data_IF_729327378468
#
_entry.id   IF_729327378468
#
_cell.length_a   1.000
_cell.length_b   1.000
_cell.length_c   1.000
_cell.angle_alpha   90.00
_cell.angle_beta   90.00
_cell.angle_gamma   90.00
#
_symmetry.space_group_name_H-M   'P 1'
#
loop_
_entity.id
_entity.type
_entity.pdbx_description
1 polymer ?
#
# COMPACT_ATOMS: atom_id res chain seq x y z
N UNK A 1 -15.99 -33.09 -2.38
CA UNK A 1 -16.95 -33.22 -0.85
C UNK A 1 -16.69 -31.62 -0.56
N UNK A 2 -17.57 -30.72 0.31
CA UNK A 2 -18.25 -29.59 0.20
C UNK A 2 -17.19 -29.03 1.15
N UNK A 3 -16.69 -28.18 1.26
CA UNK A 3 -15.72 -26.77 2.10
C UNK A 3 -16.58 -26.77 3.19
N UNK A 4 -17.93 -26.57 2.84
CA UNK A 4 -18.64 -26.04 3.80
C UNK A 4 -19.01 -26.82 5.17
N UNK A 5 -19.15 -28.48 4.80
CA UNK A 5 -19.50 -29.25 5.67
C UNK A 5 -17.97 -29.58 6.57
N UNK A 6 -16.99 -29.35 6.23
CA UNK A 6 -15.96 -29.44 7.22
C UNK A 6 -15.88 -27.87 8.00
N UNK A 7 -16.28 -26.75 7.64
CA UNK A 7 -16.27 -25.62 8.33
C UNK A 7 -16.87 -25.33 9.48
N UNK A 8 -18.26 -25.89 9.31
CA UNK A 8 -19.38 -26.25 10.24
C UNK A 8 -18.72 -27.00 12.13
N UNK A 9 -17.89 -27.76 11.59
CA UNK A 9 -16.86 -28.32 12.78
C UNK A 9 -15.39 -27.54 13.14
N UNK A 10 -15.85 -26.26 13.69
CA UNK A 10 -14.54 -25.64 14.28
C UNK A 10 -13.65 -25.84 14.83
N UNK A 11 -12.73 -26.78 14.50
CA UNK A 11 -11.64 -27.81 15.31
C UNK A 11 -11.13 -27.22 15.83
N UNK A 12 -11.10 -25.42 16.16
CA UNK A 12 -10.47 -24.72 17.35
C UNK A 12 -10.83 -24.83 18.99
N UNK A 13 -11.54 -24.31 18.73
CA UNK A 13 -12.05 -24.23 20.81
C UNK A 13 -12.95 -25.30 20.80
N UNK A 14 -13.38 -26.56 20.62
CA UNK A 14 -13.68 -27.48 21.31
C UNK A 14 -12.49 -28.47 21.53
N UNK A 15 -11.52 -28.58 20.15
CA UNK A 15 -10.72 -29.62 20.13
C UNK A 15 -9.69 -29.11 20.62
N UNK A 16 -9.43 -27.91 20.91
CA UNK A 16 -8.54 -27.22 22.32
C UNK A 16 -9.09 -27.49 23.44
N UNK A 17 -9.64 -27.61 23.60
CA UNK A 17 -10.66 -27.83 25.23
C UNK A 17 -10.59 -29.35 25.41
N UNK A 18 -10.88 -30.39 24.29
CA UNK A 18 -10.28 -31.51 23.85
C UNK A 18 -8.83 -32.04 24.67
N UNK A 19 -8.15 -31.11 23.66
CA UNK A 19 -6.65 -31.72 23.77
C UNK A 19 -6.45 -30.84 25.42
N UNK A 20 -6.92 -30.06 26.45
CA UNK A 20 -6.32 -29.42 27.45
C UNK A 20 -5.60 -27.95 27.15
N UNK A 21 -5.84 -27.67 25.98
CA UNK A 21 -5.51 -26.17 25.63
C UNK A 21 -5.82 -25.52 25.92
N UNK A 22 -5.36 -24.31 26.72
CA UNK A 22 -6.01 -23.19 26.96
C UNK A 22 -7.12 -22.27 26.27
N UNK A 23 -7.95 -22.52 26.02
CA UNK A 23 -8.98 -21.81 25.30
C UNK A 23 -9.18 -20.37 25.97
N UNK A 24 -8.77 -19.59 25.41
CA UNK A 24 -9.17 -17.97 25.91
C UNK A 24 -10.71 -17.84 25.75
N UNK A 25 -11.77 -17.91 27.00
CA UNK A 25 -12.64 -17.13 26.88
C UNK A 25 -12.79 -15.83 26.36
N UNK A 26 -14.07 -15.31 25.17
CA UNK A 26 -13.99 -14.17 24.39
C UNK A 26 -13.57 -13.31 25.92
N UNK A 27 -12.59 -12.43 26.16
CA UNK A 27 -12.37 -11.28 27.35
C UNK A 27 -13.99 -10.30 28.09
N UNK A 28 -13.92 -10.61 28.79
CA UNK A 28 -14.02 -9.03 28.84
C UNK A 28 -13.29 -8.30 29.25
N UNK A 29 -12.91 -6.99 28.30
CA UNK A 29 -11.99 -6.39 28.42
C UNK A 29 -12.19 -5.33 29.45
N UNK A 30 -11.47 -5.22 30.37
CA UNK A 30 -11.29 -4.34 31.70
C UNK A 30 -11.71 -3.12 30.66
N UNK A 31 -11.88 -2.02 31.51
CA UNK A 31 -11.99 -0.67 30.89
C UNK A 31 -10.48 0.24 30.66
N UNK A 32 -9.71 0.01 31.79
CA UNK A 32 -8.51 0.05 31.64
C UNK A 32 -7.42 -0.53 30.75
N UNK A 33 -8.13 -1.76 29.87
CA UNK A 33 -6.99 -2.78 28.65
C UNK A 33 -6.86 -1.65 27.86
N UNK A 34 -5.98 -1.38 27.12
CA UNK A 34 -5.69 -0.58 26.15
C UNK A 34 -5.72 -1.29 25.09
N UNK A 35 -6.96 -0.58 24.17
CA UNK A 35 -7.46 -0.71 23.01
C UNK A 35 -6.60 -1.67 22.07
N UNK A 36 -7.06 -3.28 20.96
CA UNK A 36 -6.07 -3.80 20.29
C UNK A 36 -6.82 -4.01 18.81
N UNK A 37 -5.90 -3.40 18.25
CA UNK A 37 -6.15 -3.63 17.00
C UNK A 37 -5.09 -4.53 16.20
N UNK A 38 -5.76 -5.56 15.02
CA UNK A 38 -5.12 -6.17 14.67
C UNK A 38 -5.09 -5.82 12.94
N UNK A 39 -3.80 -5.61 12.47
CA UNK A 39 -3.64 -5.43 11.31
C UNK A 39 -3.13 -6.35 10.59
N UNK A 40 -4.07 -6.70 8.88
CA UNK A 40 -3.15 -7.68 8.01
C UNK A 40 -3.32 -7.03 6.26
N UNK A 41 -1.73 -7.22 6.13
CA UNK A 41 -1.53 -7.28 4.69
C UNK A 41 -0.87 -8.30 3.76
N UNK A 42 -1.70 -8.90 2.77
CA UNK A 42 -0.56 -9.80 2.21
C UNK A 42 0.36 -8.78 1.46
N UNK A 43 1.30 -8.98 1.49
CA UNK A 43 2.96 -8.64 0.52
C UNK A 43 2.07 -9.26 -0.87
N UNK A 44 1.61 -8.57 -1.57
CA UNK A 44 1.88 -8.42 -3.22
C UNK A 44 3.19 -7.96 -3.60
N UNK A 45 3.15 -8.13 -5.08
CA UNK A 45 4.24 -7.58 -5.73
C UNK A 45 5.12 -6.17 -5.13
N UNK A 46 4.69 -5.34 -4.23
CA UNK A 46 5.01 -4.31 -3.76
C UNK A 46 4.65 -3.81 -2.49
N UNK A 47 5.28 -2.58 -2.16
CA UNK A 47 4.96 -2.31 -0.46
C UNK A 47 3.80 -1.10 -0.58
N UNK A 48 3.14 -1.28 -1.72
CA UNK A 48 1.73 -0.44 -1.48
C UNK A 48 0.49 -0.71 -0.27
N UNK A 49 0.71 -1.62 -0.16
CA UNK A 49 -0.30 -2.32 0.74
C UNK A 49 0.12 -2.06 2.38
N UNK A 50 1.40 -2.38 2.47
CA UNK A 50 2.17 -2.78 3.58
C UNK A 50 2.49 -1.24 3.97
N UNK A 51 2.54 -0.62 3.22
CA UNK A 51 2.97 1.44 3.66
C UNK A 51 1.56 1.95 4.37
N UNK A 52 0.13 1.31 3.35
CA UNK A 52 -1.14 1.85 3.67
C UNK A 52 -0.99 1.45 5.66
N UNK A 53 -1.07 0.62 5.46
CA UNK A 53 -1.57 -0.17 7.03
C UNK A 53 -0.20 0.48 7.95
N UNK A 54 1.01 0.33 7.99
CA UNK A 54 1.59 0.99 8.62
C UNK A 54 1.67 2.48 9.14
N UNK A 55 1.39 2.94 8.06
CA UNK A 55 0.68 4.53 8.19
C UNK A 55 0.03 4.82 8.71
N UNK A 56 -1.61 4.07 8.41
CA UNK A 56 -2.21 4.33 9.43
C UNK A 56 -1.38 3.48 11.29
N UNK A 57 -1.05 2.89 11.21
CA UNK A 57 -0.14 1.81 12.59
C UNK A 57 0.27 3.25 13.39
N UNK A 58 0.86 3.72 12.45
CA UNK A 58 1.85 4.81 13.12
C UNK A 58 1.01 5.94 13.61
N UNK A 59 -0.30 6.92 12.82
CA UNK A 59 -1.25 7.59 13.10
C UNK A 59 -1.67 7.16 14.53
N UNK A 60 -2.29 6.02 14.36
CA UNK A 60 -3.00 5.44 15.56
C UNK A 60 -2.61 5.43 17.00
N UNK A 61 -0.60 4.97 17.00
CA UNK A 61 -0.03 5.03 18.27
C UNK A 61 -0.06 6.08 18.25
N UNK A 62 0.03 7.72 17.51
CA UNK A 62 0.05 8.99 17.71
C UNK A 62 -1.39 9.17 18.73
N UNK A 63 -2.51 9.16 18.07
CA UNK A 63 -3.64 9.24 18.44
C UNK A 63 -3.78 8.07 20.12
N UNK A 64 -3.64 7.25 20.13
CA UNK A 64 -3.94 6.32 21.17
C UNK A 64 -2.53 5.42 21.56
N UNK A 65 -1.26 6.48 22.28
CA UNK A 65 -0.53 5.98 22.83
C UNK A 65 -0.04 4.65 23.58
N UNK A 66 -1.30 3.74 24.00
CA UNK A 66 -1.44 2.54 24.61
C UNK A 66 -1.98 1.70 23.96
N UNK A 67 -2.30 1.97 22.34
CA UNK A 67 -2.74 0.66 21.81
C UNK A 67 -1.63 -0.75 20.78
N UNK A 68 -2.58 -1.71 21.37
CA UNK A 68 -1.76 -2.81 21.40
C UNK A 68 -2.16 -3.09 19.73
N UNK A 69 -1.01 -2.77 19.06
CA UNK A 69 -1.03 -3.49 17.15
C UNK A 69 -0.03 -4.43 17.01
N UNK A 70 -0.75 -5.18 16.46
CA UNK A 70 -0.62 -6.60 15.74
C UNK A 70 -0.42 -6.34 14.40
N UNK A 71 0.48 -6.60 13.42
CA UNK A 71 0.40 -7.12 12.09
C UNK A 71 0.97 -8.57 11.45
N UNK A 72 -0.52 -9.04 10.66
CA UNK A 72 -0.45 -9.70 9.87
C UNK A 72 0.50 -9.66 8.47
N UNK A 73 1.38 -10.23 8.49
CA UNK A 73 1.82 -10.30 7.15
C UNK A 73 2.82 -11.01 6.29
N UNK A 74 2.81 -11.12 5.16
CA UNK A 74 3.87 -12.52 4.95
C UNK A 74 4.93 -11.84 3.67
N UNK A 75 5.44 -10.40 4.55
CA UNK A 75 6.46 -9.57 3.38
C UNK A 75 7.79 -10.03 4.03
N UNK A 76 8.81 -9.76 3.27
CA UNK A 76 9.92 -10.14 3.11
C UNK A 76 10.89 -8.60 3.55
N UNK A 77 10.38 -7.64 3.32
CA UNK A 77 11.08 -6.45 4.00
C UNK A 77 10.20 -6.00 5.42
N UNK A 78 10.27 -6.76 6.37
CA UNK A 78 10.60 -6.36 7.73
C UNK A 78 10.95 -5.29 8.11
N UNK A 79 12.05 -4.99 7.25
CA UNK A 79 12.98 -3.88 8.21
C UNK A 79 12.01 -2.61 7.82
N UNK A 80 11.39 -2.51 6.96
CA UNK A 80 10.38 -0.95 7.37
C UNK A 80 9.89 -0.76 8.13
N UNK A 81 9.58 -1.99 8.67
CA UNK A 81 8.55 -1.49 10.01
C UNK A 81 8.86 -0.67 10.89
N UNK A 82 10.37 -0.66 10.88
CA UNK A 82 11.51 0.25 11.91
C UNK A 82 10.48 1.62 11.93
N UNK A 83 10.63 2.10 10.22
CA UNK A 83 10.46 3.53 10.38
C UNK A 83 8.67 3.93 10.41
N UNK A 84 8.11 3.23 11.20
CA UNK A 84 6.23 3.33 11.76
C UNK A 84 6.70 2.71 13.41
N UNK A 85 7.61 3.04 13.78
CA UNK A 85 7.25 2.97 15.65
C UNK A 85 7.21 2.06 15.79
N UNK A 86 6.58 1.54 17.07
CA UNK A 86 6.73 -0.05 17.89
C UNK A 86 5.64 -0.51 17.39
N UNK A 87 5.60 -1.91 16.30
CA UNK A 87 4.83 -2.39 16.24
C UNK A 87 4.98 -4.22 16.42
N UNK A 88 4.15 -4.93 16.64
CA UNK A 88 4.32 -6.16 17.09
C UNK A 88 4.05 -6.64 15.38
N UNK A 89 4.89 -7.92 15.31
CA UNK A 89 4.19 -8.69 13.66
C UNK A 89 4.83 -9.90 14.03
N UNK A 90 3.21 -10.51 13.36
CA UNK A 90 3.69 -12.23 13.34
C UNK A 90 4.09 -12.12 11.61
N UNK A 91 5.12 -13.03 11.19
CA UNK A 91 5.25 -13.25 9.66
C UNK A 91 4.37 -14.26 9.64
N UNK A 92 3.61 -14.37 8.20
CA UNK A 92 3.09 -15.65 7.70
C UNK A 92 4.00 -16.36 6.54
N UNK A 93 4.09 -17.24 6.34
CA UNK A 93 5.19 -18.29 5.37
C UNK A 93 4.26 -17.72 4.01
N UNK A 94 5.50 -16.97 2.96
CA UNK A 94 5.12 -16.43 2.21
C UNK A 94 5.42 -17.31 0.83
N UNK A 95 4.93 -16.58 -0.37
CA UNK A 95 4.87 -17.37 -1.95
C UNK A 95 5.80 -16.00 -2.40
N UNK A 96 6.73 -16.48 -3.11
CA UNK A 96 7.54 -16.27 -4.10
C UNK A 96 6.77 -16.04 -5.36
N UNK A 97 6.27 -15.40 -6.01
CA UNK A 97 5.76 -14.99 -7.82
C UNK A 97 6.45 -14.92 -8.20
N UNK A 98 6.60 -15.41 -9.88
CA UNK A 98 7.40 -15.50 -10.88
C UNK A 98 6.50 -15.49 -12.32
N UNK A 99 7.13 -15.16 -13.44
CA UNK A 99 6.48 -15.17 -14.42
C UNK A 99 5.54 -14.11 -14.99
N UNK A 100 5.14 -13.86 -15.98
CA UNK A 100 4.05 -12.88 -16.32
C UNK A 100 2.57 -13.07 -15.80
N UNK A 101 2.15 -14.78 -15.56
CA UNK A 101 1.24 -14.92 -14.90
C UNK A 101 1.23 -15.01 -13.54
N UNK A 102 2.06 -14.15 -13.06
CA UNK A 102 2.27 -14.32 -11.42
C UNK A 102 1.74 -15.49 -11.04
N UNK A 103 2.67 -17.13 -11.41
CA UNK A 103 2.84 -17.83 -10.87
C UNK A 103 3.52 -18.04 -9.66
N UNK A 104 3.01 -18.95 -8.47
CA UNK A 104 3.50 -18.44 -6.67
C UNK A 104 3.90 -19.89 -6.67
N UNK A 105 5.49 -19.87 -5.93
CA UNK A 105 5.91 -21.20 -5.03
C UNK A 105 5.68 -20.79 -3.73
N UNK A 106 5.80 -21.83 -2.59
CA UNK A 106 6.46 -21.41 -1.53
C UNK A 106 7.84 -21.32 -1.33
N UNK A 107 8.32 -20.57 -0.32
CA UNK A 107 9.49 -19.92 -0.17
C UNK A 107 9.96 -20.86 1.26
N UNK A 108 11.33 -20.77 1.05
CA UNK A 108 11.98 -21.75 1.92
C UNK A 108 11.50 -23.05 2.92
N UNK A 109 10.11 -22.87 2.19
CA UNK A 109 9.87 -24.61 2.58
C UNK A 109 9.35 -25.57 1.05
N UNK A 110 9.55 -26.82 1.21
CA UNK A 110 9.38 -28.13 -0.08
C UNK A 110 7.90 -28.20 0.34
N UNK A 111 7.23 -27.61 0.30
CA UNK A 111 5.59 -27.49 0.86
C UNK A 111 4.36 -27.53 -1.05
N UNK A 112 3.54 -28.00 -0.70
CA UNK A 112 2.50 -28.11 -1.69
C UNK A 112 2.03 -27.03 -1.27
N UNK A 113 1.59 -25.68 -2.28
CA UNK A 113 0.54 -24.96 -2.29
C UNK A 113 -0.43 -24.65 -1.46
N UNK A 114 -1.11 -25.76 -1.55
CA UNK A 114 -2.23 -26.47 -0.64
C UNK A 114 -1.84 -26.22 0.74
N UNK A 115 -0.87 -26.43 1.10
CA UNK A 115 -0.30 -27.04 2.51
C UNK A 115 0.03 -25.73 3.25
N UNK A 116 0.65 -25.05 2.23
CA UNK A 116 0.98 -24.13 2.86
C UNK A 116 0.31 -22.68 3.05
N UNK A 117 -1.01 -22.85 2.23
CA UNK A 117 -2.12 -21.72 2.34
C UNK A 117 -2.65 -22.61 3.65
N UNK A 118 -2.99 -23.97 3.92
CA UNK A 118 -3.81 -24.44 5.07
C UNK A 118 -2.58 -24.41 6.34
N UNK A 119 -1.35 -23.75 6.15
CA UNK A 119 -0.96 -23.80 7.37
C UNK A 119 -1.36 -22.04 7.64
N UNK A 120 -1.40 -20.81 6.37
CA UNK A 120 -1.16 -19.84 7.20
C UNK A 120 -2.96 -19.62 7.85
N UNK A 121 -3.70 -19.98 7.07
CA UNK A 121 -5.18 -20.16 7.63
C UNK A 121 -5.04 -20.68 9.18
N UNK A 122 -4.51 -21.49 9.64
CA UNK A 122 -4.21 -21.55 10.48
C UNK A 122 -3.33 -20.61 11.49
N UNK A 123 -2.79 -20.24 11.51
CA UNK A 123 -1.90 -19.05 11.99
C UNK A 123 -2.57 -17.80 11.73
N UNK A 124 -3.42 -17.32 11.17
CA UNK A 124 -4.35 -16.66 11.12
C UNK A 124 -5.70 -16.41 12.70
N UNK A 125 -6.01 -17.80 12.07
CA UNK A 125 -6.98 -17.99 13.12
C UNK A 125 -6.42 -18.01 14.50
N UNK A 126 -5.64 -18.71 14.53
CA UNK A 126 -4.40 -18.50 15.92
C UNK A 126 -4.62 -17.49 16.74
N UNK A 127 -3.90 -16.60 15.50
CA UNK A 127 -3.36 -14.74 15.98
C UNK A 127 -4.61 -14.37 16.58
N UNK A 128 -5.59 -14.51 15.29
CA UNK A 128 -7.29 -13.62 15.93
C UNK A 128 -7.54 -14.48 17.02
N UNK A 129 -7.80 -15.63 17.23
CA UNK A 129 -8.38 -16.35 18.26
C UNK A 129 -7.93 -15.93 19.69
N UNK A 130 -6.59 -15.71 19.37
CA UNK A 130 -5.40 -15.29 20.61
C UNK A 130 -5.63 -14.22 21.24
N UNK A 131 -5.23 -13.31 20.17
CA UNK A 131 -5.03 -11.75 20.34
C UNK A 131 -6.31 -11.17 20.89
N UNK A 132 -7.45 -11.48 19.95
CA UNK A 132 -9.13 -11.08 20.34
C UNK A 132 -8.82 -9.97 20.16
N UNK A 133 -8.96 -9.05 18.95
CA UNK A 133 -8.79 -7.80 18.69
C UNK A 133 -10.32 -7.32 19.02
N UNK A 134 -10.30 -5.62 19.44
CA UNK A 134 -11.28 -4.81 19.13
C UNK A 134 -11.65 -4.24 17.71
N UNK A 135 -10.10 -4.38 16.92
CA UNK A 135 -10.45 -3.74 15.33
C UNK A 135 -9.57 -4.60 14.55
N UNK A 136 -10.09 -5.58 12.88
CA UNK A 136 -9.33 -5.87 12.24
C UNK A 136 -9.64 -5.28 10.96
N UNK A 137 -8.27 -4.61 11.05
CA UNK A 137 -7.76 -3.60 9.13
C UNK A 137 -7.35 -4.47 8.30
N UNK A 138 -7.68 -4.88 7.24
CA UNK A 138 -7.65 -5.99 6.53
C UNK A 138 -7.23 -4.55 5.31
N UNK A 139 -6.17 -4.77 4.57
CA UNK A 139 -5.98 -3.94 3.41
C UNK A 139 -5.45 -5.13 2.27
N UNK A 140 -6.83 -5.31 1.36
CA UNK A 140 -6.68 -6.63 0.57
C UNK A 140 -7.88 -6.47 -0.06
N UNK A 141 -8.04 -7.65 -1.11
CA UNK A 141 -9.50 -7.74 -1.86
C UNK A 141 -10.20 -8.90 -0.76
N UNK A 142 -11.79 -8.52 -0.67
CA UNK A 142 -12.41 -8.78 0.29
C UNK A 142 -11.59 -10.16 0.67
N UNK A 143 -11.56 -11.04 0.54
CA UNK A 143 -11.82 -12.68 1.23
C UNK A 143 -10.15 -12.93 1.34
N UNK A 144 -9.35 -11.69 1.09
CA UNK A 144 -7.58 -11.79 1.33
C UNK A 144 -7.11 -12.84 0.17
N UNK A 145 -5.86 -12.61 -0.16
CA UNK A 145 -5.22 -13.51 -1.14
C UNK A 145 -6.16 -15.02 -1.49
N UNK A 146 -6.34 -15.28 -2.95
CA UNK A 146 -7.06 -16.81 -2.49
C UNK A 146 -7.96 -17.35 -1.48
N UNK A 147 -8.80 -15.93 -1.22
CA UNK A 147 -9.38 -16.55 0.00
C UNK A 147 -9.32 -16.90 1.00
N UNK A 148 -8.15 -16.53 1.49
CA UNK A 148 -7.41 -17.08 2.42
C UNK A 148 -7.65 -16.39 4.16
N UNK A 149 -8.28 -15.06 4.14
CA UNK A 149 -9.34 -14.67 5.07
C UNK A 149 -10.80 -15.48 5.15
N UNK A 150 -11.20 -16.07 4.39
CA UNK A 150 -12.50 -16.47 3.94
C UNK A 150 -12.74 -17.33 5.59
N UNK A 151 -12.13 -18.22 6.03
CA UNK A 151 -12.35 -19.00 7.30
C UNK A 151 -12.31 -18.12 8.77
N UNK A 152 -11.05 -17.27 8.51
CA UNK A 152 -11.00 -16.17 9.88
C UNK A 152 -12.47 -15.17 9.71
N UNK A 153 -12.96 -15.01 8.65
CA UNK A 153 -14.24 -14.24 8.66
C UNK A 153 -15.46 -15.03 9.00
N UNK A 154 -15.65 -16.40 8.20
CA UNK A 154 -16.71 -16.69 9.16
C UNK A 154 -16.43 -17.11 10.73
N UNK A 155 -15.36 -17.35 11.24
CA UNK A 155 -15.47 -17.76 12.55
C UNK A 155 -15.53 -16.40 13.15
N UNK A 156 -15.01 -14.96 12.93
CA UNK A 156 -15.04 -13.93 13.52
C UNK A 156 -16.89 -13.75 13.16
N UNK A 157 -17.57 -13.91 11.95
CA UNK A 157 -19.05 -13.58 11.87
C UNK A 157 -20.10 -14.61 13.03
N UNK A 158 -19.31 -15.80 13.24
CA UNK A 158 -19.70 -16.80 14.28
C UNK A 158 -19.53 -16.60 15.72
N UNK A 159 -19.00 -15.44 16.30
CA UNK A 159 -18.58 -14.75 17.53
C UNK A 159 -20.07 -14.09 17.84
N UNK A 160 -20.09 -14.19 19.49
CA UNK A 160 -20.85 -13.49 19.79
C UNK A 160 -20.66 -12.08 20.04
N UNK A 161 -19.19 -12.01 19.87
CA UNK A 161 -18.62 -10.08 20.37
C UNK A 161 -17.55 -10.00 19.37
N UNK A 162 -18.51 -9.87 17.56
CA UNK A 162 -16.87 -10.11 16.94
C UNK A 162 -16.49 -8.30 16.81
N UNK A 163 -15.03 -8.56 16.11
CA UNK A 163 -14.51 -7.51 16.34
C UNK A 163 -14.80 -6.41 14.93
N UNK A 164 -14.74 -5.22 15.14
CA UNK A 164 -14.94 -4.22 13.83
C UNK A 164 -14.05 -4.66 12.74
N UNK A 165 -14.91 -5.20 12.14
CA UNK A 165 -14.03 -5.49 11.08
C UNK A 165 -14.00 -4.46 9.30
N UNK A 166 -12.68 -3.84 9.20
CA UNK A 166 -12.59 -3.04 8.29
C UNK A 166 -11.96 -3.72 7.11
N UNK A 167 -12.64 -3.88 5.86
CA UNK A 167 -11.90 -3.82 4.58
C UNK A 167 -11.30 -2.99 4.21
N UNK A 168 -10.10 -2.52 3.88
CA UNK A 168 -9.71 -1.57 2.93
C UNK A 168 -9.21 -1.24 1.90
N UNK A 169 -9.77 -1.09 1.00
CA UNK A 169 -10.03 -1.17 -0.84
C UNK A 169 -8.73 0.37 -0.84
N UNK A 170 -8.34 0.43 -1.99
CA UNK A 170 -7.27 1.26 -2.77
C UNK A 170 -8.05 2.17 -3.69
N UNK A 171 -7.92 2.90 -3.98
CA UNK A 171 -8.71 4.28 -4.98
C UNK A 171 -8.79 3.37 -6.07
N UNK A 172 -8.60 2.57 -6.68
CA UNK A 172 -8.68 2.11 -8.48
C UNK A 172 -8.56 0.41 -7.44
N UNK A 173 -9.08 -0.30 -7.19
CA UNK A 173 -9.45 -1.72 -6.89
C UNK A 173 -9.46 -2.62 -7.61
N UNK A 174 -10.00 -2.34 -8.57
CA UNK A 174 -10.35 -3.24 -9.82
C UNK A 174 -10.84 -2.07 -10.60
N UNK A 175 -9.98 -2.42 -12.41
CA UNK A 175 -10.34 -1.93 -13.05
C UNK A 175 -11.52 -2.05 -14.33
N UNK A 176 -12.65 -1.29 -14.46
CA UNK A 176 -13.76 -1.72 -15.19
C UNK A 176 -13.10 -2.62 -16.61
N UNK A 177 -13.97 -3.41 -16.22
CA UNK A 177 -13.39 -4.19 -17.95
C UNK A 177 -12.66 -5.37 -17.58
N UNK A 178 -12.22 -5.35 -16.48
CA UNK A 178 -11.89 -6.92 -15.91
C UNK A 178 -12.64 -7.55 -14.97
N UNK A 179 -13.87 -8.04 -15.80
CA UNK A 179 -14.89 -8.52 -15.71
C UNK A 179 -14.88 -9.96 -14.67
N UNK A 180 -14.04 -10.68 -14.37
CA UNK A 180 -13.29 -11.48 -13.41
C UNK A 180 -13.27 -11.11 -12.61
N UNK A 181 -12.18 -10.37 -12.42
CA UNK A 181 -11.60 -9.92 -11.45
C UNK A 181 -13.11 -8.96 -10.58
N UNK A 182 -13.64 -7.94 -11.27
CA UNK A 182 -14.57 -6.84 -10.86
C UNK A 182 -16.15 -7.59 -10.13
N UNK A 183 -16.17 -8.92 -10.99
CA UNK A 183 -17.16 -9.82 -10.95
C UNK A 183 -17.29 -10.75 -9.39
N UNK A 184 -15.73 -11.24 -9.57
CA UNK A 184 -15.47 -11.64 -8.21
C UNK A 184 -15.89 -10.66 -7.00
N UNK A 185 -14.89 -9.77 -6.80
CA UNK A 185 -15.01 -8.72 -5.64
C UNK A 185 -16.46 -8.65 -4.98
N UNK A 186 -17.10 -8.04 -6.36
CA UNK A 186 -18.41 -8.07 -5.90
C UNK A 186 -19.26 -9.25 -5.74
N UNK A 187 -19.54 -10.38 -5.85
CA UNK A 187 -20.28 -11.69 -5.78
C UNK A 187 -19.45 -11.97 -3.98
N UNK A 188 -18.42 -11.75 -3.79
CA UNK A 188 -17.69 -12.04 -2.53
C UNK A 188 -18.27 -10.82 -1.52
N UNK A 189 -18.31 -9.83 -1.78
CA UNK A 189 -19.23 -8.67 -1.19
C UNK A 189 -20.34 -9.03 -0.74
N UNK A 190 -20.97 -9.25 -1.46
CA UNK A 190 -22.67 -9.43 -1.96
C UNK A 190 -23.47 -10.71 -1.43
N UNK A 191 -22.34 -11.71 -1.43
CA UNK A 191 -22.97 -13.43 -1.04
C UNK A 191 -22.40 -13.10 0.41
N UNK A 192 -21.52 -12.40 1.26
CA UNK A 192 -21.18 -12.36 2.71
C UNK A 192 -20.79 -10.70 3.05
N UNK A 193 -22.27 -9.93 2.91
CA UNK A 193 -22.14 -8.34 3.20
C UNK A 193 -21.82 -8.42 4.47
N UNK A 194 -22.08 -9.38 5.40
CA UNK A 194 -21.98 -8.80 6.72
C UNK A 194 -20.39 -9.81 7.69
N UNK A 195 -19.58 -9.79 7.16
CA UNK A 195 -18.19 -10.12 6.87
C UNK A 195 -17.33 -8.73 6.91
N UNK A 196 -18.00 -7.60 6.71
CA UNK A 196 -17.00 -6.29 7.31
C UNK A 196 -18.36 -5.03 7.92
N UNK A 197 -17.92 -4.93 8.90
CA UNK A 197 -18.76 -3.65 9.38
C UNK A 197 -18.73 -2.36 8.03
N UNK A 198 -17.34 -2.36 7.58
CA UNK A 198 -16.84 -0.94 6.97
C UNK A 198 -16.38 -1.10 5.58
N UNK A 199 -16.32 -0.45 4.68
CA UNK A 199 -15.13 -0.09 3.52
C UNK A 199 -14.59 0.65 3.31
N UNK A 200 -13.32 1.00 4.07
CA UNK A 200 -12.24 1.75 4.21
C UNK A 200 -11.69 1.93 2.45
N UNK A 201 -12.18 3.25 1.64
CA UNK A 201 -11.14 3.55 0.39
C UNK A 201 -10.85 4.86 0.13
N UNK A 202 -9.12 4.39 0.04
CA UNK A 202 -8.13 4.34 0.22
C UNK A 202 -7.75 5.84 -1.16
N UNK A 203 -9.06 6.48 -1.79
CA UNK A 203 -9.07 7.24 -2.57
C UNK A 203 -10.26 8.19 -2.24
N UNK A 204 -10.32 8.84 -3.65
CA UNK A 204 -11.44 10.03 -3.72
C UNK A 204 -12.44 9.80 -4.33
N UNK A 205 -14.02 9.66 -4.05
CA UNK A 205 -15.12 9.57 -4.90
C UNK A 205 -15.05 10.39 -6.27
N UNK A 206 -14.60 11.50 -6.31
CA UNK A 206 -14.21 12.35 -7.35
C UNK A 206 -13.20 11.88 -8.07
N UNK A 207 -12.37 11.25 -7.79
CA UNK A 207 -11.63 10.26 -8.66
C UNK A 207 -11.89 8.91 -8.73
N UNK A 208 -12.71 8.54 -8.23
CA UNK A 208 -13.10 6.83 -8.56
C UNK A 208 -14.13 6.25 -7.63
N UNK A 209 -15.36 6.64 -8.35
CA UNK A 209 -16.81 6.14 -7.18
C UNK A 209 -16.59 4.85 -7.03
N UNK A 210 -16.63 3.94 -6.53
CA UNK A 210 -16.90 2.28 -6.52
C UNK A 210 -18.26 1.96 -6.90
N UNK A 211 -18.95 2.80 -6.08
CA UNK A 211 -20.81 2.87 -5.81
C UNK A 211 -20.98 3.00 -6.78
N UNK A 212 -20.95 4.29 -7.95
CA UNK A 212 -21.61 4.30 -9.32
C UNK A 212 -20.63 3.48 -10.09
N UNK A 213 -19.07 3.12 -10.08
CA UNK A 213 -18.50 2.21 -10.99
C UNK A 213 -18.83 0.71 -10.74
N UNK A 214 -19.12 0.25 -10.23
CA UNK A 214 -19.71 -0.94 -9.47
C UNK A 214 -21.18 -1.57 -9.36
N UNK A 215 -21.84 -0.58 -9.36
CA UNK A 215 -23.12 -0.58 -9.16
C UNK A 215 -23.23 -1.83 -7.83
N UNK A 216 -22.98 -1.28 -6.96
CA UNK A 216 -22.68 -1.99 -5.65
C UNK A 216 -24.16 -1.99 -5.14
N UNK A 217 -25.11 -3.08 -4.45
CA UNK A 217 -26.23 -2.83 -3.80
C UNK A 217 -26.28 -2.12 -2.49
N UNK A 218 -27.29 -1.56 -1.98
CA UNK A 218 -27.33 -0.29 -0.86
C UNK A 218 -27.00 -1.04 0.68
N UNK A 219 -26.69 -2.76 0.57
CA UNK A 219 -25.78 -3.30 1.69
C UNK A 219 -24.82 -3.14 1.86
N UNK A 220 -23.90 -3.08 0.83
CA UNK A 220 -22.22 -2.60 0.81
C UNK A 220 -22.18 -1.14 0.29
N UNK A 221 -22.53 -0.57 -0.39
CA UNK A 221 -22.34 1.29 -0.54
C UNK A 221 -22.59 1.68 0.72
N UNK A 222 -23.38 1.30 1.61
CA UNK A 222 -23.69 1.86 2.95
C UNK A 222 -22.74 2.24 3.92
N UNK A 223 -21.50 1.40 3.47
CA UNK A 223 -20.64 0.74 4.72
C UNK A 223 -18.95 1.57 3.78
N UNK A 224 -19.31 1.94 2.50
CA UNK A 224 -18.27 2.86 2.24
C UNK A 224 -17.84 4.41 2.68
N UNK A 225 -16.25 4.58 3.01
CA UNK A 225 -16.17 5.24 4.00
C UNK A 225 -14.85 5.70 2.95
N UNK A 226 -14.85 6.76 2.10
CA UNK A 226 -13.60 7.51 1.50
C UNK A 226 -12.90 8.01 2.77
N UNK A 227 -12.03 7.65 2.58
CA UNK A 227 -10.79 8.40 3.73
C UNK A 227 -9.68 9.50 2.75
N UNK A 228 -10.03 9.43 1.40
CA UNK A 228 -8.86 10.27 0.30
C UNK A 228 -7.69 9.65 0.37
N UNK A 229 -6.82 10.16 -0.54
CA UNK A 229 -5.40 9.01 -0.64
C UNK A 229 -4.37 8.96 0.71
N UNK A 230 -3.97 7.92 0.88
CA UNK A 230 -2.99 7.55 1.83
C UNK A 230 -1.75 7.90 1.28
N UNK A 231 -0.96 8.80 1.33
CA UNK A 231 0.17 9.48 1.17
C UNK A 231 1.01 9.44 2.17
N UNK A 232 2.32 9.37 2.61
CA UNK A 232 3.32 9.94 3.23
C UNK A 232 2.75 11.35 3.78
N UNK A 233 2.91 12.24 4.74
CA UNK A 233 2.13 13.26 5.20
C UNK A 233 3.27 13.90 5.19
N UNK A 234 3.24 15.62 4.92
CA UNK A 234 4.31 16.13 5.01
C UNK A 234 4.86 17.02 5.82
N UNK A 235 4.06 17.20 6.71
CA UNK A 235 4.47 17.61 8.39
C UNK A 235 5.19 17.24 9.32
N UNK A 236 6.53 17.35 9.54
CA UNK A 236 6.96 17.48 10.76
C UNK A 236 8.17 16.14 10.62
N UNK A 237 9.66 16.30 10.52
CA UNK A 237 10.24 15.06 10.69
C UNK A 237 10.68 13.78 9.38
N UNK A 238 11.26 14.11 8.57
CA UNK A 238 11.27 13.24 8.01
C UNK A 238 11.62 11.23 8.66
N UNK A 239 11.35 10.55 8.34
CA UNK A 239 11.31 9.23 9.02
C UNK A 239 12.45 9.11 9.75
N UNK A 240 12.65 8.92 11.36
CA UNK A 240 13.75 8.97 11.91
C UNK A 240 14.77 9.24 11.49
N UNK A 241 15.85 9.87 12.13
CA UNK A 241 17.07 9.73 11.23
C UNK A 241 18.06 8.62 11.32
N UNK A 242 17.59 7.74 10.73
CA UNK A 242 18.25 6.62 10.11
C UNK A 242 19.76 7.09 9.50
N UNK A 243 20.59 7.01 9.99
CA UNK A 243 21.65 7.24 9.54
C UNK A 243 22.08 6.49 8.58
N UNK A 244 21.88 5.91 7.93
CA UNK A 244 22.28 4.80 7.21
C UNK A 244 23.41 5.56 6.12
N UNK A 245 24.68 4.97 5.12
CA UNK A 245 25.34 5.82 4.51
C UNK A 245 24.55 6.09 3.32
N UNK A 246 22.99 5.77 2.98
CA UNK A 246 22.53 6.25 1.69
C UNK A 246 21.85 7.38 2.23
N UNK A 247 21.17 7.58 3.16
CA UNK A 247 20.77 8.95 3.72
C UNK A 247 21.69 10.14 3.98
N UNK A 248 22.83 9.90 4.48
CA UNK A 248 23.68 10.73 4.25
C UNK A 248 24.43 11.34 2.63
N UNK A 249 24.09 10.29 1.99
CA UNK A 249 24.27 10.33 0.46
C UNK A 249 23.46 11.54 -0.20
N UNK A 250 22.11 11.15 0.22
CA UNK A 250 21.01 11.61 -0.61
C UNK A 250 21.79 13.16 0.09
N UNK A 251 21.64 13.49 1.36
CA UNK A 251 21.59 14.88 2.12
C UNK A 251 22.40 15.79 1.16
N UNK A 252 23.68 14.61 1.25
CA UNK A 252 24.90 15.78 0.69
C UNK A 252 25.10 15.91 -0.40
N UNK A 253 24.26 14.94 -1.92
CA UNK A 253 23.93 15.26 -2.91
C UNK A 253 22.66 16.62 -3.20
N UNK A 254 21.64 16.77 -2.03
CA UNK A 254 20.72 17.78 -1.92
C UNK A 254 21.36 18.86 -1.55
N UNK A 255 22.55 19.02 -0.83
CA UNK A 255 22.89 20.45 -0.77
C UNK A 255 23.79 20.70 -1.88
N UNK A 256 23.95 20.34 -2.65
CA UNK A 256 24.54 20.56 -4.40
C UNK A 256 23.81 21.49 -4.60
N UNK A 257 23.99 22.96 -5.11
CA UNK A 257 23.10 23.34 -6.14
C UNK A 257 22.81 22.81 -7.70
N UNK A 258 21.85 22.39 -7.64
CA UNK A 258 21.25 21.84 -9.31
C UNK A 258 19.73 21.31 -9.23
N UNK A 259 19.39 21.33 -10.46
CA UNK A 259 17.92 20.49 -10.79
C UNK A 259 18.08 19.33 -10.70
N UNK A 260 17.12 18.57 -9.93
CA UNK A 260 16.39 17.32 -9.48
C UNK A 260 15.51 16.54 -10.49
N UNK A 261 16.02 15.49 -10.83
CA UNK A 261 15.03 14.74 -11.27
C UNK A 261 15.37 13.20 -10.81
N UNK A 262 13.74 12.99 -10.34
CA UNK A 262 13.77 11.71 -9.44
C UNK A 262 12.85 10.63 -10.05
N UNK A 263 13.38 9.37 -10.06
CA UNK A 263 12.67 8.35 -10.89
C UNK A 263 12.53 7.34 -9.70
N UNK A 264 11.41 5.96 -10.18
CA UNK A 264 11.43 5.34 -9.12
C UNK A 264 10.13 4.34 -10.43
N UNK A 265 10.72 3.24 -9.85
CA UNK A 265 9.95 1.77 -10.53
C UNK A 265 9.09 1.13 -9.55
N UNK A 266 8.52 1.64 -8.26
CA UNK A 266 8.09 1.46 -7.43
C UNK A 266 8.33 0.33 -6.37
N UNK A 267 7.54 -1.09 -6.83
CA UNK A 267 7.80 -2.31 -6.47
C UNK A 267 9.45 -2.81 -7.22
N UNK A 268 9.55 -2.73 -8.37
CA UNK A 268 10.93 -2.64 -8.88
C UNK A 268 11.37 -3.76 -9.87
N UNK A 269 10.11 -3.88 -10.77
CA UNK A 269 9.98 -4.95 -12.09
C UNK A 269 10.39 -4.20 -13.44
N UNK A 270 10.67 -2.82 -13.31
CA UNK A 270 10.99 -2.35 -14.65
C UNK A 270 12.85 -1.63 -14.56
N UNK A 271 13.14 -1.84 -13.22
CA UNK A 271 14.18 -1.51 -12.62
C UNK A 271 15.20 -2.29 -13.89
N UNK A 272 15.39 -3.30 -14.47
CA UNK A 272 16.35 -3.70 -15.30
C UNK A 272 15.98 -3.19 -16.83
N UNK A 273 15.18 -3.28 -17.34
CA UNK A 273 14.58 -3.02 -18.89
C UNK A 273 14.34 -0.98 -18.77
N UNK A 274 13.92 -0.70 -17.70
CA UNK A 274 13.66 1.10 -17.94
C UNK A 274 14.94 1.59 -17.28
N UNK A 275 14.88 1.29 -16.04
CA UNK A 275 16.65 1.77 -15.36
C UNK A 275 17.62 2.14 -16.68
N UNK A 276 18.25 1.22 -17.69
CA UNK A 276 18.45 1.49 -18.10
C UNK A 276 18.82 2.23 -19.15
N UNK A 277 17.29 2.59 -19.48
CA UNK A 277 17.11 3.70 -20.93
C UNK A 277 17.26 4.98 -20.14
N UNK A 278 16.69 5.34 -19.26
CA UNK A 278 16.55 6.43 -17.81
C UNK A 278 18.23 7.09 -17.76
N UNK A 279 18.37 6.16 -17.51
CA UNK A 279 20.31 6.47 -17.34
C UNK A 279 20.88 6.86 -18.59
N UNK A 280 20.47 6.41 -19.86
CA UNK A 280 21.01 6.80 -21.46
C UNK A 280 20.41 8.24 -21.00
N UNK A 281 19.42 8.54 -21.31
CA UNK A 281 18.88 9.89 -21.60
C UNK A 281 19.17 10.79 -20.54
N UNK A 282 19.25 10.47 -19.10
CA UNK A 282 20.18 10.66 -18.06
C UNK A 282 20.95 11.79 -18.89
N UNK A 283 22.06 10.82 -19.21
CA UNK A 283 23.54 11.17 -19.50
C UNK A 283 23.42 12.20 -20.59
N UNK A 284 23.07 11.55 -21.42
CA UNK A 284 22.58 12.81 -22.83
C UNK A 284 22.05 14.13 -22.57
N UNK A 285 21.35 14.19 -21.46
CA UNK A 285 20.62 15.61 -20.73
C UNK A 285 21.37 15.78 -20.81
N UNK A 286 21.85 15.40 -19.40
CA UNK A 286 22.86 16.20 -18.30
C UNK A 286 24.34 17.28 -19.30
N UNK A 287 24.76 16.02 -20.24
CA UNK A 287 25.57 16.75 -21.62
C UNK A 287 25.44 17.71 -22.32
N UNK A 288 23.90 18.39 -22.67
CA UNK A 288 23.73 19.16 -23.63
C UNK A 288 23.18 20.28 -22.94
N UNK A 289 22.95 20.01 -21.14
CA UNK A 289 22.26 21.25 -20.35
C UNK A 289 23.53 22.18 -19.87
N UNK A 290 23.81 23.42 -19.44
CA UNK A 290 24.39 24.15 -19.10
C UNK A 290 24.33 24.35 -17.88
N UNK A 291 23.34 23.99 -16.97
CA UNK A 291 23.20 23.80 -15.75
C UNK A 291 23.61 22.79 -14.94
N UNK A 292 23.14 22.77 -13.70
CA UNK A 292 24.01 21.28 -13.15
C UNK A 292 22.35 20.89 -12.73
N UNK A 293 22.85 19.32 -13.19
CA UNK A 293 21.22 18.52 -12.73
C UNK A 293 21.84 16.97 -11.78
N UNK A 294 21.07 16.58 -11.35
CA UNK A 294 21.14 15.73 -10.33
C UNK A 294 19.91 14.41 -10.66
N UNK A 295 20.70 13.27 -10.63
CA UNK A 295 19.57 11.96 -11.05
C UNK A 295 19.56 11.65 -9.71
N UNK A 296 18.25 11.02 -9.43
CA UNK A 296 18.32 9.87 -8.10
C UNK A 296 16.86 9.09 -8.90
N UNK A 297 17.75 7.87 -8.78
CA UNK A 297 16.76 6.76 -9.27
C UNK A 297 16.60 5.37 -7.97
N UNK A 298 15.25 5.19 -7.78
CA UNK A 298 14.70 4.24 -6.83
C UNK A 298 14.21 3.25 -7.47
N UNK A 299 14.91 2.00 -7.79
CA UNK A 299 14.75 0.50 -7.94
C UNK A 299 13.92 -0.41 -8.01
N UNK A 300 12.94 -0.04 -6.42
CA UNK A 300 12.18 -0.66 -6.07
C UNK A 300 12.86 -1.73 -4.66
N UNK A 301 12.29 -2.12 -3.62
CA UNK A 301 12.59 -3.33 -2.77
C UNK A 301 12.74 -4.90 -3.43
N UNK A 302 12.01 -5.07 -4.45
CA UNK A 302 11.44 -6.10 -5.12
C UNK A 302 12.78 -6.47 -6.37
N UNK A 303 13.49 -5.42 -6.96
CA UNK A 303 14.29 -5.41 -7.91
C UNK A 303 15.37 -6.16 -7.75
N UNK A 304 15.94 -7.02 -8.64
CA UNK A 304 16.82 -8.15 -8.39
C UNK A 304 18.54 -7.25 -8.10
N UNK A 305 19.45 -7.82 -7.70
CA UNK A 305 20.50 -7.44 -6.75
C UNK A 305 21.40 -7.60 -8.32
N UNK A 306 21.05 -8.09 -8.86
CA UNK A 306 22.19 -8.36 -10.72
C UNK A 306 21.69 -6.86 -11.33
N UNK A 307 20.33 -6.22 -11.33
CA UNK A 307 19.51 -5.53 -11.80
C UNK A 307 19.95 -3.92 -11.52
N UNK A 308 20.22 -4.16 -10.22
CA UNK A 308 20.57 -2.86 -9.16
C UNK A 308 22.46 -2.59 -9.54
N UNK A 309 23.20 -3.74 -9.43
CA UNK A 309 24.32 -4.04 -9.50
C UNK A 309 25.01 -2.90 -10.75
N UNK A 310 24.09 -3.47 -12.21
CA UNK A 310 24.21 -3.11 -13.38
C UNK A 310 24.17 -1.99 -13.69
N UNK A 311 22.86 -1.65 -13.09
CA UNK A 311 22.71 -0.14 -13.10
C UNK A 311 23.87 0.73 -11.98
N UNK A 312 24.02 0.58 -11.15
CA UNK A 312 25.00 1.23 -10.59
C UNK A 312 26.69 1.28 -11.22
N UNK A 313 26.90 0.16 -11.80
CA UNK A 313 27.99 -0.08 -12.42
C UNK A 313 28.22 0.76 -13.72
N UNK A 314 26.98 1.33 -14.59
CA UNK A 314 26.94 1.93 -15.61
C UNK A 314 27.10 3.56 -14.94
N UNK A 315 26.84 3.83 -14.08
CA UNK A 315 26.71 4.74 -13.21
C UNK A 315 27.87 5.72 -12.25
N UNK A 316 28.78 4.22 -12.26
CA UNK A 316 30.23 4.32 -12.33
C UNK A 316 31.16 5.60 -12.69
N UNK A 317 31.41 6.45 -11.31
CA UNK A 317 32.59 7.39 -11.84
C UNK A 317 31.35 9.23 -11.83
N UNK A 318 30.28 8.81 -11.57
CA UNK A 318 29.17 9.92 -12.08
C UNK A 318 28.90 10.39 -10.69
N UNK A 319 28.99 11.63 -9.94
CA UNK A 319 28.99 12.12 -8.51
C UNK A 319 27.29 12.98 -8.85
N UNK A 320 26.88 13.00 -9.88
CA UNK A 320 25.57 13.43 -10.26
C UNK A 320 24.19 12.35 -10.18
N UNK A 321 24.60 11.38 -10.20
CA UNK A 321 23.70 10.02 -9.96
C UNK A 321 24.11 9.14 -8.64
N UNK A 322 22.45 8.68 -8.28
CA UNK A 322 21.90 7.99 -7.02
C UNK A 322 21.47 7.32 -7.14
N UNK A 323 21.79 5.56 -7.24
CA UNK A 323 20.80 4.74 -7.88
C UNK A 323 20.63 3.45 -6.20
N UNK A 324 19.47 3.50 -5.79
CA UNK A 324 18.98 2.85 -4.53
C UNK A 324 17.81 1.91 -4.93
N UNK A 325 17.46 0.87 -3.67
CA UNK A 325 16.10 0.12 -4.15
C UNK A 325 15.39 0.73 -3.11
N UNK A 326 15.59 1.72 -2.41
CA UNK A 326 14.68 2.13 -1.19
C UNK A 326 15.34 2.82 -0.87
N UNK A 327 14.74 3.93 0.16
CA UNK A 327 14.72 5.13 0.84
C UNK A 327 13.83 5.83 1.78
N UNK A 328 14.25 5.89 2.51
CA UNK A 328 12.68 6.49 3.70
C UNK A 328 12.83 7.98 3.36
N UNK A 329 13.76 8.46 2.99
CA UNK A 329 14.08 10.16 2.67
C UNK A 329 13.24 10.05 1.21
N UNK A 330 12.89 8.90 0.31
CA UNK A 330 12.17 9.55 -0.97
C UNK A 330 11.05 9.88 -0.93
N UNK A 331 10.10 10.21 -0.10
CA UNK A 331 8.89 11.60 0.00
C UNK A 331 9.66 12.55 -0.04
N UNK A 332 10.26 13.43 1.24
CA UNK A 332 11.33 14.42 1.10
C UNK A 332 11.86 14.62 0.04
N UNK A 333 12.73 13.73 -1.09
CA UNK A 333 13.40 13.92 -1.72
C UNK A 333 12.40 14.34 -2.98
N UNK A 334 11.38 13.53 -2.97
CA UNK A 334 10.11 13.89 -4.42
C UNK A 334 9.35 14.98 -4.06
N UNK A 335 9.15 15.38 -3.14
CA UNK A 335 8.65 17.15 -2.81
C UNK A 335 9.81 18.46 -3.16
N UNK A 336 10.80 17.99 -3.70
CA UNK A 336 11.63 19.32 -3.63
C UNK A 336 12.51 18.85 -5.08
N UNK A 337 12.13 17.86 -6.03
CA UNK A 337 12.75 17.69 -7.67
C UNK A 337 12.32 18.64 -8.29
N UNK A 338 12.50 18.91 -9.21
CA UNK A 338 12.30 19.63 -10.64
C UNK A 338 11.72 18.84 -11.75
N UNK A 339 11.59 17.64 -11.91
CA UNK A 339 10.96 16.25 -12.13
C UNK A 339 10.75 14.40 -11.76
N UNK A 340 9.49 14.87 -11.44
CA UNK A 340 9.26 13.09 -11.24
C UNK A 340 9.41 12.20 -12.46
N UNK A 341 9.71 11.07 -12.68
CA UNK A 341 9.71 9.75 -13.32
C UNK A 341 8.85 8.68 -12.81
N UNK A 342 7.88 8.30 -12.76
CA UNK A 342 6.99 8.04 -11.32
C UNK A 342 6.35 6.44 -12.85
N UNK A 343 6.53 5.60 -11.74
CA UNK A 343 5.25 4.74 -12.24
C UNK A 343 4.16 4.74 -11.69
N UNK A 344 3.36 4.77 -12.16
CA UNK A 344 1.65 5.04 -12.38
C UNK A 344 0.87 4.18 -11.16
N UNK A 345 1.50 4.47 -9.83
CA UNK A 345 0.84 3.31 -8.76
C UNK A 345 0.69 4.44 -7.61
N UNK A 346 0.40 4.50 -6.36
CA UNK A 346 0.09 5.14 -5.55
C UNK A 346 1.55 6.24 -5.32
N UNK A 347 2.27 6.83 -6.13
CA UNK A 347 3.47 7.71 -5.38
C UNK A 347 2.75 9.16 -6.22
N UNK A 348 2.48 8.82 -7.57
CA UNK A 348 2.24 10.42 -8.00
C UNK A 348 1.22 11.78 -7.43
N UNK A 349 0.29 10.38 -6.94
CA UNK A 349 -0.93 11.72 -5.56
C UNK A 349 0.18 11.78 -4.63
N UNK A 350 1.54 11.94 -3.95
CA UNK A 350 2.34 12.39 -3.01
C UNK A 350 2.74 13.97 -3.63
N UNK A 351 2.35 13.97 -5.24
CA UNK A 351 3.24 15.57 -5.82
C UNK A 351 2.28 16.29 -6.67
N UNK A 352 0.66 15.42 -6.62
CA UNK A 352 -0.59 15.80 -7.91
C UNK A 352 -0.98 16.66 -7.48
N UNK A 353 -1.13 17.10 -6.15
CA UNK A 353 -1.37 18.81 -5.93
C UNK A 353 0.18 19.48 -5.51
N UNK A 354 1.04 19.86 -5.96
CA UNK A 354 1.91 20.54 -6.31
C UNK A 354 2.19 21.23 -7.88
N UNK A 355 3.21 21.71 -8.07
CA UNK A 355 3.78 22.20 -9.62
C UNK A 355 4.93 21.53 -10.15
N UNK A 356 5.17 20.29 -9.41
CA UNK A 356 6.34 19.08 -10.21
C UNK A 356 5.85 18.49 -11.00
N UNK A 357 6.41 18.86 -12.71
CA UNK A 357 6.12 18.49 -13.46
C UNK A 357 6.24 16.44 -13.01
N UNK A 358 5.33 16.06 -13.97
CA UNK A 358 5.65 14.51 -13.70
C UNK A 358 5.43 13.54 -15.21
N UNK A 359 6.29 12.54 -15.54
CA UNK A 359 6.14 11.86 -16.63
C UNK A 359 5.81 10.21 -15.83
N UNK A 360 4.97 10.07 -16.24
CA UNK A 360 4.41 8.44 -15.71
C UNK A 360 4.71 7.72 -16.69
N UNK A 361 4.67 6.51 -15.99
CA UNK A 361 4.41 5.04 -16.79
C UNK A 361 3.46 4.19 -16.20
N UNK A 362 3.12 2.73 -16.95
CA UNK A 362 2.52 2.16 -16.65
C UNK A 362 3.30 0.93 -16.25
N UNK A 363 3.06 -0.17 -15.67
CA UNK A 363 4.18 -1.32 -15.74
C UNK A 363 3.61 -2.28 -16.57
N UNK A 364 4.32 -2.58 -17.71
CA UNK A 364 4.19 -3.23 -18.68
C UNK A 364 3.73 -3.01 -19.70
N UNK A 365 2.64 -1.67 -19.91
CA UNK A 365 1.28 -1.00 -20.27
C UNK A 365 0.14 -2.45 -20.06
N UNK A 366 0.47 -3.69 -19.52
CA UNK A 366 -0.39 -4.44 -19.24
C UNK A 366 -1.47 -4.34 -17.66
N UNK A 367 -0.83 -3.56 -16.89
CA UNK A 367 -1.44 -3.08 -15.80
C UNK A 367 -2.64 -2.00 -15.90
N UNK A 368 -3.60 -2.53 -16.42
CA UNK A 368 -4.72 -1.88 -16.43
C UNK A 368 -5.20 -0.69 -15.22
N UNK A 369 -5.21 -1.17 -14.18
CA UNK A 369 -4.76 0.09 -13.07
C UNK A 369 -4.43 0.81 -13.17
N UNK A 370 -2.76 0.69 -13.26
CA UNK A 370 -1.87 2.12 -13.86
C UNK A 370 -2.31 2.51 -14.79
N UNK A 371 -2.42 1.99 -15.93
CA UNK A 371 -3.19 2.70 -17.08
C UNK A 371 -3.90 3.89 -16.97
N UNK A 372 -5.15 3.32 -16.10
CA UNK A 372 -6.25 4.04 -15.71
C UNK A 372 -6.02 5.21 -15.14
N UNK A 373 -5.23 5.42 -14.00
CA UNK A 373 -4.67 6.32 -13.04
C UNK A 373 -3.69 7.02 -13.70
N UNK A 374 -2.87 7.06 -14.38
CA UNK A 374 -2.14 7.73 -15.59
C UNK A 374 -3.40 8.48 -16.18
N UNK A 375 -4.12 7.55 -17.46
CA UNK A 375 -4.69 8.91 -17.79
C UNK A 375 -5.88 9.17 -17.18
N UNK A 376 -6.36 9.55 -16.17
CA UNK A 376 -7.10 10.03 -14.88
C UNK A 376 -6.28 11.18 -14.61
N UNK A 377 -4.90 10.83 -14.39
CA UNK A 377 -3.94 12.37 -14.37
C UNK A 377 -3.45 12.79 -15.17
N UNK A 378 -3.66 12.53 -16.37
CA UNK A 378 -3.03 13.54 -17.89
C UNK A 378 -3.32 14.65 -18.04
N UNK A 379 -4.88 14.94 -16.98
CA UNK A 379 -5.94 16.05 -17.33
C UNK A 379 -5.35 17.14 -16.87
N UNK A 380 -4.26 16.99 -15.92
CA UNK A 380 -3.80 18.09 -14.93
C UNK A 380 -2.40 18.42 -15.76
N UNK A 381 -2.29 19.54 -15.83
CA UNK A 381 -0.89 20.74 -16.28
C UNK A 381 0.78 19.66 -15.85
N UNK A 382 1.44 19.52 -16.73
CA UNK A 382 2.65 19.16 -17.25
C UNK A 382 2.76 17.94 -16.11
N UNK A 383 1.77 16.87 -16.32
CA UNK A 383 1.66 15.77 -16.46
C UNK A 383 1.75 14.63 -17.84
N UNK A 384 2.63 14.00 -17.84
CA UNK A 384 2.38 13.06 -18.93
C UNK A 384 2.36 11.47 -19.25
N UNK A 385 2.11 10.91 -19.50
CA UNK A 385 2.19 9.21 -19.68
C UNK A 385 3.04 8.77 -20.97
N UNK A 386 4.09 8.24 -20.74
CA UNK A 386 4.41 7.52 -21.90
C UNK A 386 3.83 6.37 -22.56
N UNK A 387 4.05 6.58 -23.90
CA UNK A 387 3.24 5.95 -24.65
C UNK A 387 4.45 4.42 -24.87
N UNK A 388 4.13 3.62 -25.65
CA UNK A 388 4.97 1.89 -26.34
C UNK A 388 6.15 2.40 -26.61
N UNK A 389 6.45 3.02 -26.98
CA UNK A 389 8.09 3.63 -27.36
C UNK A 389 8.52 4.46 -26.76
N UNK A 390 7.89 4.55 -25.44
CA UNK A 390 8.46 5.34 -24.28
C UNK A 390 9.88 4.79 -23.79
N UNK A 391 10.11 3.54 -24.05
CA UNK A 391 11.34 2.92 -23.57
C UNK A 391 12.51 3.48 -24.35
N UNK A 392 12.62 4.18 -25.28
CA UNK A 392 13.69 4.52 -25.71
C UNK A 392 14.52 5.71 -25.14
N UNK A 393 15.51 5.50 -25.00
CA UNK A 393 16.35 6.87 -24.15
C UNK A 393 16.03 7.86 -24.68
N UNK A 394 16.09 8.50 -26.46
CA UNK A 394 15.90 9.49 -27.18
C UNK A 394 14.56 9.81 -27.12
N UNK A 395 13.29 9.41 -26.82
CA UNK A 395 11.74 9.30 -26.34
C UNK A 395 11.83 10.01 -24.42
N UNK A 396 12.63 9.10 -24.36
CA UNK A 396 12.70 9.53 -22.38
C UNK A 396 13.60 11.24 -22.42
N UNK A 397 14.49 11.01 -23.26
CA UNK A 397 15.50 12.25 -22.73
C UNK A 397 14.11 13.69 -23.77
N UNK A 398 13.95 13.87 -24.74
CA UNK A 398 12.95 14.57 -25.43
C UNK A 398 11.39 14.96 -24.55
N UNK A 399 11.12 13.64 -23.90
CA UNK A 399 10.21 14.01 -22.53
C UNK A 399 10.62 14.60 -21.55
N UNK A 400 11.97 14.38 -20.80
CA UNK A 400 12.26 15.04 -19.32
C UNK A 400 13.00 16.34 -20.09
N UNK A 401 13.81 16.96 -20.69
CA UNK A 401 14.14 18.21 -21.65
C UNK A 401 12.79 19.07 -21.48
N UNK A 402 11.25 18.31 -21.96
CA UNK A 402 10.71 19.00 -22.23
C UNK A 402 9.82 19.84 -21.02
N UNK A 403 9.52 18.89 -20.14
CA UNK A 403 9.08 18.88 -19.16
C UNK A 403 9.79 19.75 -17.60
N UNK A 404 10.90 19.36 -18.09
CA UNK A 404 12.18 20.35 -16.92
C UNK A 404 11.83 21.98 -17.60
N UNK A 405 11.47 22.07 -18.81
CA UNK A 405 11.75 23.37 -19.28
C UNK A 405 10.16 24.22 -19.56
N UNK A 406 9.43 23.16 -19.27
CA UNK A 406 7.92 23.79 -18.84
C UNK A 406 7.41 24.58 -17.79
N UNK A 407 6.86 25.72 -18.18
CA UNK A 407 6.55 26.35 -16.97
C UNK A 407 6.12 26.12 -15.46
N UNK A 408 6.32 25.87 -14.11
CA UNK A 408 5.63 25.45 -13.23
C UNK A 408 4.40 26.09 -13.33
N UNK A 409 3.30 24.75 -13.32
CA UNK A 409 1.69 25.45 -13.02
C UNK A 409 1.31 24.75 -11.39
N UNK A 410 1.25 25.36 -10.60
CA UNK A 410 0.31 24.39 -9.17
C UNK A 410 -0.75 23.83 -9.95
N UNK A 411 -1.26 22.68 -9.81
CA UNK A 411 -2.24 22.21 -9.82
C UNK A 411 -3.74 21.85 -8.21
N UNK A 412 -4.69 22.21 -8.50
CA UNK A 412 -5.66 21.56 -7.93
C UNK A 412 -6.57 20.84 -8.37
N UNK A 413 -6.73 19.60 -7.54
CA UNK A 413 -7.40 18.52 -7.66
C UNK A 413 -8.75 18.73 -7.20
N UNK A 414 -8.82 19.58 -5.95
CA UNK A 414 -10.26 19.42 -5.46
C UNK A 414 -10.25 17.93 -4.60
N UNK A 415 -9.42 16.70 -4.64
CA UNK A 415 -9.71 15.54 -4.19
C UNK A 415 -8.91 15.64 -2.74
N UNK A 416 -9.32 14.21 -1.88
CA UNK A 416 -9.40 14.67 -0.33
C UNK A 416 -8.18 13.48 -0.32
N UNK A 417 -6.96 14.40 0.19
CA UNK A 417 -6.12 13.96 1.07
C UNK A 417 -6.06 13.94 2.54
N UNK A 418 -4.93 13.40 3.13
CA UNK A 418 -5.00 13.06 4.70
C UNK A 418 -5.53 11.35 4.91
N UNK A 419 -5.49 11.01 4.12
CA UNK A 419 -6.47 9.43 4.42
C UNK A 419 -5.71 8.96 5.41
N UNK A 420 -4.74 8.83 5.85
CA UNK A 420 -3.87 8.66 7.00
C UNK A 420 -4.76 8.95 8.34
N UNK A 421 -4.91 10.56 8.93
CA UNK A 421 -5.34 10.85 9.86
C UNK A 421 -6.93 10.58 9.66
N UNK A 422 -7.33 10.22 9.03
CA UNK A 422 -8.53 10.18 8.47
C UNK A 422 -9.12 8.57 9.13
N UNK A 423 -8.16 7.60 8.65
CA UNK A 423 -8.33 5.82 9.15
C UNK A 423 -8.03 5.81 10.61
N UNK A 424 -7.18 6.34 10.93
CA UNK A 424 -6.86 6.42 12.00
C UNK A 424 -7.91 7.54 13.54
N UNK A 425 -8.02 8.31 12.81
CA UNK A 425 -9.46 8.49 13.77
C UNK A 425 -10.61 8.03 13.75
N UNK A 426 -11.32 7.51 12.54
CA UNK A 426 -12.48 6.49 12.55
C UNK A 426 -12.08 5.39 13.09
N UNK A 427 -10.81 4.89 13.38
CA UNK A 427 -10.55 3.66 14.25
C UNK A 427 -10.43 4.32 15.52
N UNK A 428 -9.91 5.53 16.15
CA UNK A 428 -9.79 5.86 17.08
C UNK A 428 -11.16 5.90 18.07
N UNK A 429 -12.01 6.77 17.53
CA UNK A 429 -13.40 7.23 17.47
C UNK A 429 -14.14 5.79 18.08
N UNK A 430 -14.15 4.56 16.75
CA UNK A 430 -14.41 3.37 17.52
C UNK A 430 -13.99 3.03 18.68
N UNK A 431 -13.05 3.08 19.07
CA UNK A 431 -11.85 2.70 20.39
C UNK A 431 -12.61 3.53 21.69
N UNK A 432 -12.93 4.40 21.51
CA UNK A 432 -13.16 5.33 22.53
C UNK A 432 -13.62 4.80 24.40
N UNK A 433 -14.35 3.73 23.88
CA UNK A 433 -14.56 2.79 25.06
C UNK A 433 -14.04 1.38 24.85
N UNK A 434 -12.84 1.34 25.48
CA UNK A 434 -12.23 0.14 24.93
C UNK A 434 -13.09 -0.97 25.03
N UNK A 435 -13.83 -1.11 26.10
CA UNK A 435 -15.23 -2.32 27.38
C UNK A 435 -15.94 -2.58 25.67
N UNK A 436 -16.37 -1.78 24.98
CA UNK A 436 -18.14 -1.58 23.61
C UNK A 436 -17.41 -0.58 22.72
N UNK A 437 -16.60 -1.18 21.58
CA UNK A 437 -16.24 -0.56 20.62
C UNK A 437 -17.45 -0.25 19.52
N UNK A 438 -17.61 1.00 19.31
CA UNK A 438 -18.73 1.41 18.90
C UNK A 438 -18.53 1.27 17.11
N UNK A 439 -19.49 0.82 16.44
CA UNK A 439 -19.80 0.50 15.27
C UNK A 439 -20.54 1.56 14.90
N UNK A 440 -19.89 3.01 14.10
CA UNK A 440 -20.42 4.53 14.26
C UNK A 440 -21.17 4.17 12.45
N UNK A 441 -22.34 4.98 12.64
CA UNK A 441 -22.56 5.47 10.98
C UNK A 441 -21.18 5.99 10.02
N UNK A 442 -21.59 5.66 8.94
CA UNK A 442 -20.70 6.37 7.70
C UNK A 442 -20.74 8.10 7.61
N UNK A 443 -22.04 8.37 8.01
CA UNK A 443 -22.39 10.00 8.88
C UNK A 443 -21.58 10.84 10.18
N UNK A 444 -21.75 9.54 11.16
CA UNK A 444 -20.80 10.03 12.29
C UNK A 444 -19.38 9.87 12.09
N UNK A 445 -18.68 8.86 11.02
CA UNK A 445 -17.39 8.93 10.75
C UNK A 445 -17.15 10.12 9.73
N UNK A 446 -18.33 10.50 9.18
CA UNK A 446 -17.64 11.67 8.15
C UNK A 446 -17.45 13.04 9.20
N UNK A 447 -18.61 13.18 9.93
CA UNK A 447 -18.22 14.26 11.19
C UNK A 447 -16.99 14.31 11.86
N UNK A 448 -16.84 13.32 12.63
CA UNK A 448 -15.37 13.35 13.54
C UNK A 448 -14.74 13.27 12.17
N UNK A 449 -14.70 13.26 11.05
CA UNK A 449 -13.12 13.23 10.22
C UNK A 449 -13.51 14.83 9.93
N UNK A 450 -14.29 15.76 10.15
CA UNK A 450 -14.23 16.93 9.10
C UNK A 450 -13.91 18.47 10.01
N UNK A 451 -13.49 17.81 11.56
CA UNK A 451 -13.60 18.86 12.63
C UNK A 451 -12.11 19.67 12.76
N UNK A 452 -11.60 19.27 11.62
CA UNK A 452 -10.17 20.24 11.08
C UNK A 452 -10.12 21.23 9.96
#
# INVERSE_FOLDING_TARGET
>A
MNWKERVQQWVVEPTLRRLGVPVLRQYGFEPTDPPRVLLYTASNVGLGHLFRVLRTAAELRRLLPRVNLLLLTDTEHLHVTQYYGQLAVLRLPNFHYFGENFREKPVGLELSKGKLRLLRYNAMLAAVHSFQPHVFLMDTAPHGKRNELYPVLEYLAAQRRPPIRILQLRDVPFVPGEAERTDDARRQLTRNPDFYDYLFVAGDPQYFDLAKVYDWPKKITRKLFYLGFIIPEADGDGPPAVESGTEREIERMMQRPARRIVASFGGGWEAEELGGALLAAYAELAAQRGEPLQFYLFTGPSAEDAALAGLQARAAGRDDVLIRKFSPRFSHLLARCDLAVLQAGSTPFQILETDIPMLLYARDFKSKEQQFRAEQMIRFANVELLGEDGGQPAVLRAAMARLLDAPRVPRRTGFRYGGVRRSARAIAAMLADSRKPRRLSVEELNRICREE
#
